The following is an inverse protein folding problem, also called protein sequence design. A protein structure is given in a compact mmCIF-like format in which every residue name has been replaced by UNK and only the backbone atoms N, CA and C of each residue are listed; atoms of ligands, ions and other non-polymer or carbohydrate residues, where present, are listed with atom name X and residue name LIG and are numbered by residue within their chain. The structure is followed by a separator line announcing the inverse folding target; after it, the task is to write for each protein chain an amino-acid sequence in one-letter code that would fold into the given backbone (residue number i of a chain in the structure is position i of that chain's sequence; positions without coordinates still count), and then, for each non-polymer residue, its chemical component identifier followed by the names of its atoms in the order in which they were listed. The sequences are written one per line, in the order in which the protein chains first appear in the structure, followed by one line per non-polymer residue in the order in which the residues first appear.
data_IF_386537461025
#
_entry.id   IF_386537461025
#
_cell.length_a   1.000
_cell.length_b   1.000
_cell.length_c   1.000
_cell.angle_alpha   90.00
_cell.angle_beta   90.00
_cell.angle_gamma   90.00
#
_symmetry.space_group_name_H-M   'P 1'
#
loop_
_entity.id
_entity.type
_entity.pdbx_description
1 polymer ?
#
# COMPACT_ATOMS: atom_id res chain seq x y z
N UNK A 1 1.21 -45.09 10.93
CA UNK A 1 2.50 -44.86 10.74
C UNK A 1 2.76 -44.19 9.05
N UNK A 2 2.25 -43.32 8.46
CA UNK A 2 3.83 -42.28 7.61
C UNK A 2 3.63 -41.07 8.71
N UNK A 3 4.65 -40.22 8.88
CA UNK A 3 5.19 -39.21 9.59
C UNK A 3 4.87 -37.51 8.98
N UNK A 4 4.95 -36.93 9.60
CA UNK A 4 4.56 -35.33 8.74
C UNK A 4 5.41 -34.65 7.50
N UNK A 5 4.43 -33.04 7.43
CA UNK A 5 5.06 -32.43 6.70
C UNK A 5 3.88 -31.57 7.62
N UNK A 6 4.17 -30.71 8.65
CA UNK A 6 5.29 -29.33 8.67
C UNK A 6 5.04 -28.13 8.06
N UNK A 7 4.67 -27.19 8.23
CA UNK A 7 4.78 -25.90 7.93
C UNK A 7 3.02 -25.43 7.83
N UNK A 8 2.60 -24.97 8.87
CA UNK A 8 2.75 -23.96 9.85
C UNK A 8 3.42 -22.35 8.98
N UNK A 9 2.50 -21.61 8.19
CA UNK A 9 2.76 -20.47 7.78
C UNK A 9 1.07 -19.50 7.51
N UNK A 10 0.61 -19.85 8.82
CA UNK A 10 0.17 -18.16 8.77
C UNK A 10 0.49 -17.55 10.56
N UNK A 11 0.83 -16.40 10.44
CA UNK A 11 0.20 -15.19 9.99
C UNK A 11 1.48 -14.15 9.60
N UNK A 12 1.69 -13.89 8.33
CA UNK A 12 2.85 -12.86 7.99
C UNK A 12 1.93 -11.51 8.21
N UNK A 13 2.50 -10.83 9.54
CA UNK A 13 2.19 -9.37 9.92
C UNK A 13 1.11 -8.49 8.75
N UNK A 14 -0.02 -8.29 10.41
CA UNK A 14 -0.43 -7.13 9.74
C UNK A 14 0.15 -5.96 10.39
N UNK A 15 0.53 -5.49 9.62
CA UNK A 15 1.93 -4.01 9.41
C UNK A 15 0.64 -2.81 9.45
N UNK A 16 0.30 -2.51 10.37
CA UNK A 16 -0.35 -0.86 10.91
C UNK A 16 -0.01 -0.10 9.80
N UNK A 17 -0.17 -0.06 9.35
CA UNK A 17 -0.41 1.06 8.05
C UNK A 17 -0.38 2.58 8.67
N UNK A 18 -0.76 2.69 9.63
CA UNK A 18 -1.63 4.00 10.17
C UNK A 18 -0.22 4.78 10.63
N UNK A 19 1.13 3.97 11.01
CA UNK A 19 1.99 5.00 11.87
C UNK A 19 3.08 4.92 10.68
N UNK A 20 3.37 5.44 9.17
CA UNK A 20 4.21 5.48 8.59
C UNK A 20 4.35 6.99 8.41
N UNK A 21 3.50 7.44 8.16
CA UNK A 21 2.94 9.06 7.65
C UNK A 21 3.70 10.30 8.02
N UNK A 22 4.78 9.79 9.03
CA UNK A 22 5.46 11.19 9.09
C UNK A 22 6.74 10.88 9.44
N UNK A 23 8.30 11.62 8.74
CA UNK A 23 9.04 11.64 8.52
C UNK A 23 10.26 10.47 7.90
N UNK A 24 10.86 10.46 6.54
CA UNK A 24 12.28 10.56 6.23
C UNK A 24 12.39 10.17 4.80
N UNK A 25 12.15 10.94 3.70
CA UNK A 25 12.67 10.45 2.71
C UNK A 25 13.87 11.40 2.81
N UNK A 26 14.84 10.58 3.33
CA UNK A 26 16.20 10.49 2.69
C UNK A 26 17.04 8.88 3.40
N UNK A 27 17.21 8.10 2.35
CA UNK A 27 18.29 6.94 2.64
C UNK A 27 17.64 5.99 2.89
N UNK A 28 17.13 4.75 1.57
CA UNK A 28 17.14 3.54 1.87
C UNK A 28 17.41 3.52 0.11
N UNK A 29 19.08 3.93 -0.29
CA UNK A 29 19.74 3.65 -1.47
C UNK A 29 20.40 2.14 -1.12
N UNK A 30 19.43 0.90 -1.16
CA UNK A 30 20.08 0.14 -0.35
C UNK A 30 19.31 -1.49 -0.14
N UNK A 31 17.86 -1.29 0.06
CA UNK A 31 17.32 -2.91 0.66
C UNK A 31 16.52 -3.31 -0.47
N UNK A 32 16.64 -4.38 -0.07
CA UNK A 32 15.91 -5.50 -1.31
C UNK A 32 15.41 -5.54 -1.81
N UNK A 33 15.35 -6.07 -3.36
CA UNK A 33 13.71 -5.30 -4.30
C UNK A 33 12.65 -6.02 -4.16
N UNK A 34 12.72 -7.18 -3.25
CA UNK A 34 11.99 -8.00 -2.35
C UNK A 34 10.96 -7.60 -1.65
N UNK A 35 11.60 -6.30 -0.75
CA UNK A 35 11.37 -5.32 0.24
C UNK A 35 10.62 -4.12 -0.42
N UNK A 36 11.11 -3.58 -1.46
CA UNK A 36 10.32 -2.64 -2.35
C UNK A 36 8.78 -3.13 -3.06
N UNK A 37 9.16 -4.49 -3.32
CA UNK A 37 8.22 -5.31 -4.20
C UNK A 37 6.90 -5.60 -3.46
N UNK A 38 7.32 -6.18 -1.24
CA UNK A 38 6.39 -5.89 -0.68
C UNK A 38 5.65 -5.14 -0.56
N UNK A 39 6.51 -3.77 -0.16
CA UNK A 39 6.20 -2.33 0.08
C UNK A 39 4.99 -2.33 -1.10
N UNK A 40 5.58 -2.19 -2.07
CA UNK A 40 4.56 -2.09 -3.75
C UNK A 40 3.04 -2.38 -3.17
N UNK A 41 2.98 -3.54 -2.74
CA UNK A 41 2.10 -4.25 -3.06
C UNK A 41 1.04 -3.96 -1.97
N UNK A 42 1.56 -3.21 -0.25
CA UNK A 42 0.93 -3.34 0.67
C UNK A 42 0.34 -1.53 0.10
N UNK A 43 1.25 -0.49 -0.88
CA UNK A 43 0.38 0.40 -1.30
C UNK A 43 -0.50 0.24 -2.09
N UNK A 44 -0.53 -0.84 -2.85
CA UNK A 44 -1.54 -1.10 -4.07
C UNK A 44 -2.85 -1.73 -3.18
N UNK A 45 -3.04 -2.22 -2.12
CA UNK A 45 -3.84 -3.00 -1.44
C UNK A 45 -4.31 -1.52 -0.70
N UNK A 46 -3.56 -1.24 0.00
CA UNK A 46 -4.29 0.66 1.10
C UNK A 46 -4.73 1.12 -0.43
N UNK A 47 -4.32 1.80 -1.05
CA UNK A 47 -5.08 2.39 -2.40
C UNK A 47 -6.18 1.76 -2.80
N UNK A 48 -6.64 -0.04 -3.27
CA UNK A 48 -7.76 -0.12 -3.46
C UNK A 48 -8.83 -0.40 -2.16
N UNK A 49 -8.09 -0.18 -0.91
CA UNK A 49 -9.20 -0.15 0.18
C UNK A 49 -9.69 1.28 0.18
N UNK A 50 -9.01 2.06 -0.29
CA UNK A 50 -9.07 3.86 0.07
C UNK A 50 -9.69 4.01 -1.14
N UNK A 51 -10.13 3.55 -1.89
CA UNK A 51 -10.77 3.26 -3.33
C UNK A 51 -12.43 2.76 -3.16
N UNK A 52 -12.38 1.84 -2.58
CA UNK A 52 -13.77 1.34 -1.98
C UNK A 52 -14.56 2.36 -0.98
N UNK A 53 -13.32 2.66 0.37
CA UNK A 53 -14.10 3.76 0.72
C UNK A 53 -14.93 4.94 0.15
N UNK A 54 -13.85 5.43 -0.93
CA UNK A 54 -14.37 6.83 -1.65
C UNK A 54 -15.10 6.00 -2.48
N UNK A 55 -15.62 4.70 -2.64
CA UNK A 55 -16.96 4.56 -3.62
C UNK A 55 -18.25 3.78 -2.53
N UNK A 56 -18.25 3.55 -1.36
CA UNK A 56 -18.68 3.76 -0.55
C UNK A 56 -19.96 4.88 0.19
N UNK A 57 -18.61 5.58 0.14
CA UNK A 57 -18.93 7.29 0.75
C UNK A 57 -19.83 7.71 -0.33
N UNK A 58 -19.43 7.89 -1.51
CA UNK A 58 -19.98 8.12 -2.61
C UNK A 58 -21.42 7.73 -2.94
N UNK A 59 -21.62 6.76 -2.83
CA UNK A 59 -23.06 6.05 -2.58
C UNK A 59 -23.88 6.12 -1.77
N UNK A 60 -23.08 6.96 -0.43
CA UNK A 60 -24.16 7.46 0.76
C UNK A 60 -24.96 8.31 0.49
N UNK A 61 -26.27 8.67 0.27
CA UNK A 61 -26.91 9.71 0.10
C UNK A 61 -26.78 10.81 1.64
N UNK A 62 -26.34 11.66 0.95
CA UNK A 62 -25.91 12.96 2.35
C UNK A 62 -24.77 12.96 2.34
N UNK A 63 -23.55 12.17 1.32
CA UNK A 63 -21.71 12.26 1.86
C UNK A 63 -21.46 13.55 1.85
N UNK A 64 -20.66 13.60 2.86
CA UNK A 64 -20.10 15.23 3.32
C UNK A 64 -18.99 15.50 1.78
N UNK A 65 -19.24 16.25 1.14
CA UNK A 65 -18.41 16.77 -0.16
C UNK A 65 -17.07 16.77 0.88
N UNK A 66 -16.65 17.71 1.50
CA UNK A 66 -15.56 17.64 2.29
C UNK A 66 -14.74 16.19 2.50
N UNK A 67 -15.79 15.29 3.05
CA UNK A 67 -14.73 14.18 3.80
C UNK A 67 -14.70 13.02 2.50
N UNK A 68 -15.60 12.84 1.26
CA UNK A 68 -14.80 12.56 0.00
C UNK A 68 -13.75 13.36 -0.40
N UNK A 69 -13.82 14.90 -0.78
CA UNK A 69 -12.14 15.76 -1.29
C UNK A 69 -10.78 15.29 -0.60
N UNK A 70 -11.01 14.86 1.06
CA UNK A 70 -10.32 14.22 2.07
C UNK A 70 -9.67 13.03 1.19
N UNK A 71 -10.58 12.06 1.29
CA UNK A 71 -10.20 10.61 0.85
C UNK A 71 -9.52 10.35 -0.30
N UNK A 72 -10.21 11.17 -1.54
CA UNK A 72 -9.65 11.55 -2.76
C UNK A 72 -7.88 12.14 -2.62
N UNK A 73 -7.78 13.46 -2.14
CA UNK A 73 -6.68 13.57 -1.42
C UNK A 73 -5.80 12.73 -1.12
N UNK A 74 -6.28 12.03 -0.04
CA UNK A 74 -5.12 10.89 0.53
C UNK A 74 -4.99 9.53 -0.97
N UNK A 75 -5.58 8.91 -1.54
CA UNK A 75 -5.72 8.42 -2.91
C UNK A 75 -4.63 9.07 -3.94
N UNK A 76 -4.89 10.62 -4.15
CA UNK A 76 -4.27 10.74 -4.91
C UNK A 76 -2.64 10.85 -4.55
N UNK A 77 -2.49 10.57 -3.24
CA UNK A 77 -0.74 10.71 -1.91
C UNK A 77 -0.14 9.49 -2.56
N UNK A 78 -1.29 8.32 -2.08
CA UNK A 78 -0.97 7.25 -2.23
C UNK A 78 -0.76 6.66 -3.72
N UNK A 79 -1.12 7.02 -4.48
CA UNK A 79 -0.82 7.45 -6.22
C UNK A 79 0.75 7.71 -6.91
N UNK A 80 0.92 8.67 -6.10
CA UNK A 80 2.37 9.48 -6.18
C UNK A 80 3.06 8.60 -5.71
N UNK A 81 3.31 8.01 -4.45
CA UNK A 81 4.05 7.45 -3.66
C UNK A 81 4.02 6.38 -4.55
N UNK A 82 3.37 5.53 -4.87
CA UNK A 82 3.05 3.83 -6.05
C UNK A 82 4.05 4.42 -6.93
N UNK A 83 4.09 5.56 -7.55
CA UNK A 83 4.58 6.01 -8.45
C UNK A 83 5.96 6.30 -8.59
N UNK A 84 6.47 6.92 -7.08
CA UNK A 84 7.90 7.38 -6.95
C UNK A 84 8.63 5.88 -6.49
N UNK A 85 7.64 5.31 -6.11
CA UNK A 85 8.49 3.22 -5.91
C UNK A 85 8.49 2.91 -6.95
N UNK A 86 7.47 2.72 -8.28
CA UNK A 86 7.66 2.15 -8.86
C UNK A 86 9.15 2.31 -10.01
N UNK A 87 9.03 4.28 -9.94
CA UNK A 87 9.81 4.96 -10.82
C UNK A 87 11.54 4.37 -9.83
N UNK A 88 11.19 3.68 -8.48
CA UNK A 88 12.67 3.59 -8.18
C UNK A 88 12.88 1.91 -8.67
N UNK A 89 11.88 1.33 -8.89
CA UNK A 89 12.12 0.11 -9.50
C UNK A 89 12.23 -0.13 -10.91
N UNK A 90 11.63 0.88 -11.82
CA UNK A 90 11.73 1.20 -13.00
C UNK A 90 13.26 1.09 -13.80
N UNK A 91 13.82 1.07 -13.05
CA UNK A 91 15.29 1.36 -13.99
C UNK A 91 15.89 -0.31 -14.48
N UNK A 92 14.96 -1.26 -13.42
CA UNK A 92 15.56 -2.43 -13.52
C UNK A 92 14.34 -3.51 -14.25
N UNK A 93 12.80 -2.83 -14.11
CA UNK A 93 11.39 -3.87 -14.68
C UNK A 93 11.28 -3.66 -16.16
N UNK A 94 11.58 -2.61 -17.03
CA UNK A 94 11.76 -2.60 -18.24
C UNK A 94 12.79 -2.64 -19.36
N UNK A 95 12.95 -4.37 -19.18
CA UNK A 95 13.90 -4.50 -20.54
C UNK A 95 12.89 -5.60 -21.26
#
# INVERSE_FOLDING_TARGET
MCPGDSDDKQPEGVIDASRFFSAHESGFRGANEDALQTRLALLLQEHSDLDAAILALASSPGHDGLALARLKKKKLQLKDLIQTLRDQLTPDIIA
#
